data_IF_859874348504
#
_entry.id   IF_859874348504
#
_cell.length_a   1.000
_cell.length_b   1.000
_cell.length_c   1.000
_cell.angle_alpha   90.00
_cell.angle_beta   90.00
_cell.angle_gamma   90.00
#
_symmetry.space_group_name_H-M   'P 1'
#
loop_
_entity.id
_entity.type
_entity.pdbx_description
1 polymer ?
#
# COMPACT_ATOMS: atom_id res chain seq x y z
N UNK A 1 19.83 23.42 -3.94
CA UNK A 1 19.50 21.85 -3.87
C UNK A 1 19.86 21.78 -2.21
N UNK A 2 20.91 21.89 -1.42
CA UNK A 2 20.98 21.89 -0.16
C UNK A 2 20.23 22.30 0.86
N UNK A 3 19.57 23.86 0.25
CA UNK A 3 18.71 24.79 1.09
C UNK A 3 17.29 23.63 1.44
N UNK A 4 17.06 23.30 0.14
CA UNK A 4 15.69 22.75 0.11
C UNK A 4 15.88 21.59 0.45
N UNK A 5 16.72 20.36 0.66
CA UNK A 5 16.80 19.30 1.44
C UNK A 5 16.76 19.85 2.89
N UNK A 6 17.21 20.63 3.20
CA UNK A 6 17.60 20.93 4.90
C UNK A 6 16.39 21.47 5.28
N UNK A 7 15.41 22.11 4.80
CA UNK A 7 13.98 22.65 5.00
C UNK A 7 13.17 21.44 4.77
N UNK A 8 12.93 20.38 4.44
CA UNK A 8 12.32 19.56 4.52
C UNK A 8 12.64 18.66 5.48
N UNK A 9 14.12 18.49 6.12
CA UNK A 9 13.79 17.62 7.01
C UNK A 9 13.78 18.72 8.27
N UNK A 10 14.02 19.78 7.89
CA UNK A 10 13.25 20.36 9.72
C UNK A 10 11.91 20.35 9.82
N UNK A 11 11.29 20.78 8.29
CA UNK A 11 10.00 20.48 8.63
C UNK A 11 9.03 19.10 8.80
N UNK A 12 9.72 17.80 8.86
CA UNK A 12 9.97 16.13 8.98
C UNK A 12 9.83 15.95 10.77
N UNK A 13 11.49 16.62 11.10
CA UNK A 13 11.59 16.85 12.68
C UNK A 13 10.51 17.74 13.47
N UNK A 14 9.69 18.95 13.04
CA UNK A 14 9.50 19.59 13.70
C UNK A 14 7.64 18.95 13.48
N UNK A 15 7.37 18.57 12.51
CA UNK A 15 6.14 17.46 12.52
C UNK A 15 6.11 16.17 13.50
N UNK A 16 7.08 15.37 13.29
CA UNK A 16 7.31 14.60 14.78
C UNK A 16 7.56 14.90 15.98
N UNK A 17 7.88 16.36 16.49
CA UNK A 17 8.13 16.89 17.48
C UNK A 17 6.40 17.30 18.13
N UNK A 18 5.81 18.28 17.38
CA UNK A 18 4.30 18.11 17.58
C UNK A 18 3.62 17.29 18.11
N UNK A 19 3.54 16.29 17.01
CA UNK A 19 2.62 14.39 16.83
C UNK A 19 3.05 14.51 18.53
N UNK A 20 4.31 13.89 18.50
CA UNK A 20 4.58 13.34 20.12
C UNK A 20 4.19 14.07 20.71
N UNK A 21 4.37 15.47 21.45
CA UNK A 21 3.65 16.36 22.21
C UNK A 21 1.87 16.42 22.48
N UNK A 22 1.46 16.30 21.30
CA UNK A 22 0.13 15.83 20.84
C UNK A 22 -0.26 14.49 21.20
N UNK A 23 0.55 12.95 21.10
CA UNK A 23 -0.07 12.23 21.16
C UNK A 23 0.13 11.76 22.95
N UNK A 24 1.14 12.52 23.12
CA UNK A 24 1.29 12.46 24.59
C UNK A 24 0.45 13.42 26.09
N UNK A 25 0.26 14.14 25.30
CA UNK A 25 -0.40 15.19 26.05
C UNK A 25 0.40 16.10 26.82
N UNK A 26 1.50 15.53 26.41
CA UNK A 26 2.80 16.72 27.95
C UNK A 26 3.85 17.92 26.91
N UNK A 27 3.59 18.74 27.53
CA UNK A 27 4.45 19.90 27.00
C UNK A 27 5.42 19.69 27.28
N UNK A 28 6.68 20.05 26.28
CA UNK A 28 8.51 19.65 26.88
C UNK A 28 8.79 20.95 27.04
N UNK A 29 9.88 20.87 27.74
CA UNK A 29 10.53 22.19 28.34
C UNK A 29 10.38 23.43 27.65
N UNK A 30 11.33 23.08 26.25
CA UNK A 30 11.79 24.22 25.27
C UNK A 30 10.24 25.29 24.46
N UNK A 31 9.18 24.43 24.76
CA UNK A 31 7.90 24.98 24.30
C UNK A 31 7.29 26.29 25.50
N UNK A 32 7.25 27.26 25.49
CA UNK A 32 6.22 28.18 25.89
C UNK A 32 5.40 27.99 27.16
N UNK A 33 4.29 28.08 27.36
CA UNK A 33 3.15 27.84 28.40
C UNK A 33 1.97 28.80 27.35
N UNK A 34 1.98 30.04 26.94
CA UNK A 34 1.35 30.44 25.48
C UNK A 34 1.24 29.62 24.38
N UNK A 35 2.41 28.73 24.17
CA UNK A 35 2.62 28.57 22.30
C UNK A 35 1.90 27.10 22.55
N UNK A 36 2.00 26.57 23.83
CA UNK A 36 1.35 24.98 24.26
C UNK A 36 -0.10 25.17 24.27
N UNK A 37 -0.82 26.29 25.19
CA UNK A 37 -2.05 26.52 25.38
C UNK A 37 -2.33 26.82 23.86
N UNK A 38 -1.72 27.59 23.17
CA UNK A 38 -2.37 27.91 21.69
C UNK A 38 -2.60 26.50 20.80
N UNK A 39 -1.84 25.72 20.79
CA UNK A 39 -1.55 24.33 20.00
C UNK A 39 -3.09 23.62 20.21
N UNK A 40 -2.90 23.25 21.83
CA UNK A 40 -3.81 22.42 22.23
C UNK A 40 -5.28 23.18 21.62
N UNK A 41 -5.47 24.64 21.47
CA UNK A 41 -7.07 25.53 21.47
C UNK A 41 -7.06 24.84 20.08
N UNK A 42 -5.97 24.71 18.97
CA UNK A 42 -5.89 24.44 17.64
C UNK A 42 -5.87 22.64 17.20
N UNK A 43 -5.75 22.08 18.09
CA UNK A 43 -6.03 20.52 18.68
C UNK A 43 -6.93 20.00 18.81
N UNK A 44 -7.75 20.96 19.73
CA UNK A 44 -9.34 20.69 20.07
C UNK A 44 -10.25 21.19 18.83
N UNK A 45 -9.85 22.07 17.99
CA UNK A 45 -10.93 22.42 16.92
C UNK A 45 -11.86 21.20 16.38
N UNK A 46 -12.62 21.53 16.11
CA UNK A 46 -13.64 20.09 15.46
C UNK A 46 -13.51 20.25 13.99
N UNK A 47 -13.11 20.91 13.15
CA UNK A 47 -12.76 20.77 11.84
C UNK A 47 -11.46 20.13 11.86
N UNK A 48 -10.16 20.33 13.03
CA UNK A 48 -9.01 19.92 12.95
C UNK A 48 -9.53 18.20 13.15
N UNK A 49 -9.80 18.03 14.34
CA UNK A 49 -10.87 16.58 14.36
C UNK A 49 -11.29 15.60 13.42
N UNK A 50 -12.41 16.20 12.75
CA UNK A 50 -12.60 15.80 11.57
C UNK A 50 -11.81 15.62 10.32
N UNK A 51 -10.81 16.43 10.08
CA UNK A 51 -10.33 16.73 8.87
C UNK A 51 -8.81 15.19 9.56
N UNK A 52 -8.40 15.27 10.70
CA UNK A 52 -7.76 14.09 11.50
C UNK A 52 -8.17 13.10 11.53
N UNK A 53 -9.74 12.70 11.51
CA UNK A 53 -10.41 11.27 10.97
C UNK A 53 -10.51 10.89 9.88
N UNK A 54 -11.03 12.11 8.63
CA UNK A 54 -11.17 11.48 7.35
C UNK A 54 -9.77 11.04 7.64
N UNK A 55 -8.29 11.65 7.35
CA UNK A 55 -6.99 11.05 7.28
C UNK A 55 -6.67 9.93 8.05
N UNK A 56 -7.54 9.41 9.24
CA UNK A 56 -6.69 8.18 9.83
C UNK A 56 -7.49 7.39 8.80
N UNK A 57 -9.06 7.14 8.75
CA UNK A 57 -9.93 6.31 7.38
C UNK A 57 -9.30 6.41 6.43
N UNK A 58 -9.12 7.52 5.70
CA UNK A 58 -8.31 7.13 4.15
C UNK A 58 -6.44 5.79 4.15
N UNK A 59 -6.15 6.40 5.72
CA UNK A 59 -5.10 5.64 5.57
C UNK A 59 -5.44 4.11 6.03
N UNK A 60 -7.03 3.92 6.75
CA UNK A 60 -7.34 2.60 6.66
C UNK A 60 -8.01 2.07 5.63
N UNK A 61 -8.67 2.60 5.29
CA UNK A 61 -9.33 2.19 3.85
C UNK A 61 -8.38 1.26 2.95
N UNK A 62 -8.70 0.46 2.53
CA UNK A 62 -8.24 -0.51 1.41
C UNK A 62 -8.54 -0.33 0.29
N UNK A 63 -7.88 0.60 -0.14
CA UNK A 63 -8.75 1.77 -0.99
C UNK A 63 -8.67 0.53 -2.25
N UNK A 64 -9.75 0.37 -2.86
CA UNK A 64 -10.07 -0.29 -4.14
C UNK A 64 -11.01 0.50 -5.14
N UNK A 65 -10.63 0.76 -6.34
CA UNK A 65 -11.96 1.64 -7.20
C UNK A 65 -10.91 2.88 -7.32
N UNK A 66 -11.56 3.47 -8.54
CA UNK A 66 -10.98 4.53 -9.30
C UNK A 66 -10.85 6.22 -7.84
N UNK A 67 -9.21 6.73 -7.48
CA UNK A 67 -8.71 7.12 -6.52
C UNK A 67 -8.02 6.52 -5.69
N UNK A 68 -7.95 5.30 -5.64
CA UNK A 68 -7.46 4.38 -4.56
C UNK A 68 -5.99 5.06 -4.90
N UNK A 69 -5.00 5.02 -3.61
CA UNK A 69 -3.87 5.14 -3.30
C UNK A 69 -2.71 3.86 -3.85
N UNK A 70 -1.36 3.99 -4.01
CA UNK A 70 -0.76 3.11 -4.40
C UNK A 70 -1.33 1.90 -3.66
N UNK A 71 -0.68 0.73 -4.35
CA UNK A 71 -1.01 -0.41 -3.62
C UNK A 71 -0.50 -1.04 -2.68
N UNK A 72 -0.95 -1.42 -1.65
CA UNK A 72 0.04 -1.67 -0.43
C UNK A 72 0.83 -3.59 -0.86
N UNK A 73 2.08 -3.39 -0.97
CA UNK A 73 2.63 -4.33 -0.93
C UNK A 73 3.94 -4.60 0.52
N UNK A 74 4.21 -6.06 0.51
CA UNK A 74 5.21 -6.60 1.30
C UNK A 74 6.55 -7.19 1.08
N UNK A 75 6.62 -6.83 -0.35
CA UNK A 75 7.80 -7.32 -0.79
C UNK A 75 9.30 -6.20 -0.59
N UNK A 76 8.68 -4.76 0.55
CA UNK A 76 9.54 -4.70 1.04
C UNK A 76 10.33 -3.69 -0.02
N UNK A 77 11.52 -2.90 -0.04
CA UNK A 77 12.68 -1.99 -0.92
C UNK A 77 12.71 -3.16 -2.36
N UNK A 78 12.91 -4.39 -1.99
CA UNK A 78 13.39 -5.41 -3.46
C UNK A 78 12.25 -5.10 -4.22
N UNK A 79 12.93 -4.88 -5.60
CA UNK A 79 12.10 -5.00 -6.78
C UNK A 79 11.35 -5.77 -7.25
N UNK A 80 10.31 -6.02 -8.25
CA UNK A 80 9.62 -7.62 -8.48
C UNK A 80 10.21 -8.36 -9.47
N UNK A 81 11.74 -7.49 -9.89
CA UNK A 81 12.42 -8.26 -10.39
C UNK A 81 13.55 -9.15 -10.02
N UNK A 82 14.01 -8.55 -8.67
CA UNK A 82 14.78 -9.45 -8.06
C UNK A 82 13.96 -10.20 -6.94
N UNK A 83 12.75 -10.36 -6.57
CA UNK A 83 11.98 -11.27 -5.90
C UNK A 83 11.65 -12.22 -6.60
N UNK A 84 11.60 -11.96 -8.02
CA UNK A 84 11.47 -12.74 -9.07
C UNK A 84 12.53 -13.96 -9.56
N UNK A 85 13.58 -13.09 -9.36
CA UNK A 85 15.19 -14.11 -9.07
C UNK A 85 15.28 -15.08 -7.92
N UNK A 86 14.79 -14.41 -6.83
CA UNK A 86 15.16 -15.09 -5.75
C UNK A 86 14.28 -16.19 -5.79
N UNK A 87 12.91 -16.06 -6.02
CA UNK A 87 11.73 -16.96 -5.66
C UNK A 87 12.32 -18.17 -6.91
N UNK A 88 12.87 -17.95 -8.06
CA UNK A 88 13.16 -19.14 -8.83
C UNK A 88 14.08 -19.78 -8.62
N UNK A 89 15.01 -19.03 -7.91
CA UNK A 89 16.18 -19.66 -7.38
C UNK A 89 15.77 -20.61 -6.25
N UNK A 90 14.95 -20.18 -5.14
CA UNK A 90 14.28 -20.62 -4.31
C UNK A 90 13.69 -22.15 -4.68
N UNK A 91 12.30 -21.66 -5.64
CA UNK A 91 11.80 -22.84 -5.80
C UNK A 91 11.79 -23.92 -7.33
N UNK A 92 13.46 -23.59 -7.83
CA UNK A 92 13.64 -24.20 -9.08
C UNK A 92 12.97 -23.83 -10.24
N UNK A 93 11.84 -23.01 -10.44
CA UNK A 93 11.71 -22.66 -11.72
C UNK A 93 11.21 -21.61 -12.12
N UNK A 94 11.09 -21.07 -12.70
CA UNK A 94 10.84 -19.64 -13.22
C UNK A 94 9.44 -19.41 -12.97
N UNK A 95 9.36 -18.29 -12.11
CA UNK A 95 7.72 -17.50 -11.49
C UNK A 95 6.92 -16.50 -12.45
N UNK A 96 6.10 -16.82 -12.85
CA UNK A 96 5.08 -15.83 -13.49
C UNK A 96 4.82 -14.59 -12.93
N UNK A 97 4.62 -13.75 -13.76
CA UNK A 97 4.05 -12.62 -12.76
C UNK A 97 3.41 -12.00 -12.07
N UNK A 98 2.31 -12.88 -12.10
CA UNK A 98 1.38 -13.08 -10.97
C UNK A 98 1.37 -13.54 -9.86
N UNK A 99 2.40 -14.43 -9.93
CA UNK A 99 3.21 -15.69 -8.74
C UNK A 99 3.72 -14.55 -8.30
N UNK A 100 4.78 -13.79 -8.79
CA UNK A 100 5.17 -12.87 -8.00
C UNK A 100 4.45 -11.48 -7.29
N UNK A 101 3.43 -11.52 -8.43
CA UNK A 101 2.78 -9.97 -7.70
C UNK A 101 2.15 -10.68 -6.41
N UNK A 102 1.11 -11.79 -6.74
CA UNK A 102 0.73 -12.51 -5.17
C UNK A 102 1.50 -12.75 -4.07
N UNK A 103 2.73 -13.31 -4.21
CA UNK A 103 3.82 -13.53 -3.34
C UNK A 103 4.28 -12.05 -2.60
N UNK A 104 4.20 -11.06 -3.39
CA UNK A 104 4.42 -9.94 -3.04
C UNK A 104 3.03 -8.88 -2.29
N UNK A 105 1.90 -9.32 -2.70
CA UNK A 105 0.77 -8.52 -2.51
C UNK A 105 0.18 -9.11 -1.30
N UNK A 106 0.54 -10.52 -0.51
CA UNK A 106 -0.46 -11.32 0.58
C UNK A 106 0.78 -11.12 1.37
N UNK A 107 -0.27 -11.20 3.05
CA UNK A 107 0.24 -11.61 4.16
C UNK A 107 1.52 -12.21 4.58
N UNK A 108 2.49 -11.86 5.36
CA UNK A 108 3.45 -12.99 5.40
C UNK A 108 4.04 -13.87 4.19
N UNK A 109 3.86 -13.77 2.86
CA UNK A 109 3.70 -14.68 1.92
C UNK A 109 3.08 -15.73 1.55
N UNK A 110 2.04 -15.82 2.53
CA UNK A 110 1.13 -17.12 2.39
C UNK A 110 0.69 -17.34 1.49
N UNK A 111 0.25 -16.85 0.24
CA UNK A 111 -0.01 -16.61 -1.15
C UNK A 111 -2.04 -16.40 -1.33
N UNK A 112 -2.12 -16.53 0.10
CA UNK A 112 -3.84 -16.20 0.16
C UNK A 112 -4.56 -15.30 0.27
N UNK A 113 -4.05 -14.76 1.51
CA UNK A 113 -4.65 -13.23 2.38
C UNK A 113 -3.88 -12.19 1.63
N UNK A 114 -4.40 -11.46 0.73
CA UNK A 114 -3.90 -10.21 0.03
C UNK A 114 -3.84 -9.40 1.14
N UNK A 115 -2.57 -8.10 1.05
CA UNK A 115 -2.61 -6.80 1.83
C UNK A 115 -3.82 -5.98 1.54
N UNK A 116 -4.12 -5.77 0.68
CA UNK A 116 -5.20 -4.51 0.18
C UNK A 116 -6.23 -5.15 -0.61
N UNK A 117 -7.67 -4.30 -0.96
CA UNK A 117 -8.48 -4.96 -1.78
C UNK A 117 -8.52 -5.05 -3.35
N UNK A 118 -7.30 -3.74 -3.59
CA UNK A 118 -6.67 -3.73 -4.84
C UNK A 118 -6.01 -4.93 -5.71
N UNK A 119 -5.32 -5.66 -4.64
CA UNK A 119 -4.75 -6.37 -5.20
C UNK A 119 -5.56 -7.77 -5.37
N UNK A 120 -6.25 -8.05 -4.62
CA UNK A 120 -7.61 -8.85 -4.63
C UNK A 120 -7.96 -8.78 -6.11
N UNK A 121 -8.73 -7.56 -6.66
CA UNK A 121 -9.32 -7.44 -7.59
C UNK A 121 -8.87 -7.58 -8.78
N UNK A 122 -7.05 -7.31 -9.03
CA UNK A 122 -6.40 -7.47 -9.99
C UNK A 122 -6.13 -9.03 -10.15
N UNK A 123 -6.18 -9.66 -8.67
CA UNK A 123 -5.81 -11.28 -9.11
C UNK A 123 -6.83 -11.23 -9.69
N UNK A 124 -7.96 -11.62 -9.58
CA UNK A 124 -9.74 -11.45 -10.07
C UNK A 124 -9.88 -11.38 -11.11
N UNK A 125 -9.53 -10.17 -11.63
CA UNK A 125 -9.44 -9.54 -12.74
C UNK A 125 -8.41 -10.65 -13.61
N UNK A 126 -7.22 -10.96 -13.62
CA UNK A 126 -6.19 -11.75 -14.00
C UNK A 126 -6.88 -13.02 -14.59
N UNK A 127 -7.11 -13.77 -13.36
CA UNK A 127 -7.81 -15.36 -13.32
C UNK A 127 -9.04 -15.43 -13.97
N UNK A 128 -9.93 -14.21 -14.27
CA UNK A 128 -11.10 -14.16 -15.08
C UNK A 128 -10.65 -14.16 -16.46
N UNK A 129 -9.85 -13.47 -16.40
CA UNK A 129 -9.20 -13.05 -18.00
C UNK A 129 -8.87 -14.36 -18.80
N UNK A 130 -7.67 -14.86 -17.51
CA UNK A 130 -6.73 -15.85 -18.56
C UNK A 130 -7.84 -17.16 -18.32
N UNK A 131 -9.12 -17.76 -17.39
CA UNK A 131 -10.24 -18.88 -17.63
C UNK A 131 -11.12 -18.36 -19.40
N UNK A 132 -11.14 -17.36 -19.38
CA UNK A 132 -11.45 -16.64 -20.75
C UNK A 132 -10.72 -16.96 -21.89
N UNK A 133 -9.55 -16.62 -21.83
CA UNK A 133 -8.78 -17.53 -22.95
C UNK A 133 -8.27 -18.97 -22.62
N UNK A 134 -8.55 -19.89 -21.86
CA UNK A 134 -8.34 -20.84 -21.87
C UNK A 134 -9.23 -21.77 -22.10
N UNK A 135 -10.96 -21.20 -21.80
CA UNK A 135 -12.49 -21.51 -22.39
C UNK A 135 -12.01 -21.68 -24.08
N UNK A 136 -11.91 -20.10 -24.55
CA UNK A 136 -11.86 -19.92 -25.86
C UNK A 136 -10.73 -20.76 -26.72
N UNK A 137 -9.72 -21.07 -26.18
CA UNK A 137 -8.60 -21.86 -26.95
C UNK A 137 -9.19 -23.67 -26.84
N UNK A 138 -9.71 -23.86 -25.46
CA UNK A 138 -10.19 -25.38 -25.28
C UNK A 138 -12.01 -25.10 -26.74
N UNK A 139 -12.12 -24.17 -26.76
CA UNK A 139 -13.82 -24.31 -27.71
C UNK A 139 -12.92 -24.48 -29.03
N UNK A 140 -12.18 -23.66 -29.57
CA UNK A 140 -11.36 -23.88 -30.67
C UNK A 140 -10.97 -25.02 -31.38
N UNK A 141 -10.27 -25.08 -30.29
CA UNK A 141 -9.52 -27.13 -30.38
C UNK A 141 -10.54 -28.17 -30.31
N UNK A 142 -11.45 -27.69 -30.09
CA UNK A 142 -12.52 -28.98 -30.22
C UNK A 142 -13.43 -28.57 -31.52
N UNK A 143 -13.29 -27.64 -32.05
CA UNK A 143 -14.19 -27.39 -33.59
C UNK A 143 -12.76 -28.01 -34.16
N UNK A 144 -11.86 -27.95 -34.18
CA UNK A 144 -11.20 -28.04 -35.02
C UNK A 144 -10.81 -29.83 -35.36
N UNK A 145 -11.08 -30.53 -33.80
CA UNK A 145 -11.34 -31.98 -33.97
C UNK A 145 -12.22 -32.50 -34.73
N UNK A 146 -13.81 -31.66 -34.11
CA UNK A 146 -14.69 -32.23 -34.81
C UNK A 146 -14.96 -32.06 -36.47
N UNK A 147 -14.11 -31.24 -37.73
CA UNK A 147 -13.91 -30.97 -38.36
C UNK A 147 -13.03 -31.67 -39.71
N UNK A 148 -12.49 -32.63 -38.61
CA UNK A 148 -11.85 -34.15 -39.24
C UNK A 148 -12.57 -35.35 -38.72
#
# INVERSE_FOLDING_TARGET
>A
MLKVAWEKICADRYADFTYRMRKSGKKQQCVSQEIWESWQKAWEDPAFKRKREIFAQNRRSETGGDGAGPSRHTGGSISAIETARLLAEKLRRELTPIEVFTYTHTKDHDLNTFVDRRSVSVNENYTTARERIVTSQTHRRSDIRSCR
#
